data_IF_612698734644
#
_entry.id   IF_612698734644
#
_cell.length_a   1.000
_cell.length_b   1.000
_cell.length_c   1.000
_cell.angle_alpha   90.00
_cell.angle_beta   90.00
_cell.angle_gamma   90.00
#
_symmetry.space_group_name_H-M   'P 1'
#
loop_
_entity.id
_entity.type
_entity.pdbx_description
1 polymer ?
#
# COMPACT_ATOMS: atom_id res chain seq x y z
N UNK A 1 14.93 5.82 -12.50
CA UNK A 1 13.75 6.03 -10.87
C UNK A 1 15.31 6.42 -10.03
N UNK A 2 15.12 7.16 -9.17
CA UNK A 2 16.49 7.20 -8.19
C UNK A 2 16.33 6.00 -7.17
N UNK A 3 17.29 5.66 -6.87
CA UNK A 3 17.53 4.45 -5.77
C UNK A 3 17.89 5.18 -4.42
N UNK A 4 17.61 6.12 -4.42
CA UNK A 4 18.19 7.02 -3.34
C UNK A 4 17.18 5.79 -1.67
N UNK A 5 15.75 5.77 -2.25
CA UNK A 5 14.81 5.08 -1.43
C UNK A 5 14.34 3.99 -2.00
N UNK A 6 14.26 2.87 -1.22
CA UNK A 6 13.73 1.42 -1.95
C UNK A 6 12.36 1.74 -0.78
N UNK A 7 11.11 1.05 -1.39
CA UNK A 7 9.89 0.67 -0.75
C UNK A 7 9.90 -0.57 -0.36
N UNK A 8 9.93 -0.77 0.85
CA UNK A 8 9.72 -2.49 1.52
C UNK A 8 8.43 -2.65 1.30
N UNK A 9 8.33 -3.98 0.99
CA UNK A 9 6.79 -4.16 1.10
C UNK A 9 6.87 -5.62 2.10
N UNK A 10 5.51 -5.94 2.41
CA UNK A 10 5.89 -7.05 3.44
C UNK A 10 3.81 -7.48 3.11
N UNK A 11 3.72 -8.69 2.10
CA UNK A 11 2.81 -8.59 1.51
C UNK A 11 1.87 -10.08 2.28
N UNK A 12 0.87 -10.48 1.97
CA UNK A 12 -0.35 -11.74 2.18
C UNK A 12 0.42 -12.76 1.03
N UNK A 13 1.09 -13.76 1.52
CA UNK A 13 1.66 -14.49 0.65
C UNK A 13 0.77 -15.30 -0.86
N UNK A 14 -0.37 -14.91 -0.51
CA UNK A 14 -1.69 -15.83 -1.22
C UNK A 14 -1.87 -14.52 -2.29
N UNK A 15 -1.44 -13.55 -2.50
CA UNK A 15 -1.66 -12.65 -3.47
C UNK A 15 -0.49 -12.39 -4.18
N UNK A 16 0.19 -11.09 -4.64
CA UNK A 16 1.40 -11.20 -5.39
C UNK A 16 2.07 -11.82 -6.50
N UNK A 17 2.20 -12.42 -5.13
CA UNK A 17 3.96 -13.36 -5.36
C UNK A 17 4.15 -14.58 -6.29
N UNK A 18 2.39 -15.33 -6.06
CA UNK A 18 2.11 -16.56 -6.92
C UNK A 18 2.28 -16.46 -8.37
N UNK A 19 2.53 -15.18 -9.01
CA UNK A 19 2.47 -14.59 -10.33
C UNK A 19 3.77 -15.09 -11.20
N UNK A 20 4.11 -14.87 -12.31
CA UNK A 20 5.59 -15.50 -13.14
C UNK A 20 6.27 -14.34 -12.34
N UNK A 21 7.23 -14.75 -11.84
CA UNK A 21 8.23 -14.13 -11.41
C UNK A 21 9.14 -13.44 -12.25
N UNK A 22 9.13 -13.57 -13.55
CA UNK A 22 9.59 -13.33 -14.77
C UNK A 22 9.35 -11.80 -14.75
N UNK A 23 7.90 -11.26 -14.48
CA UNK A 23 7.54 -10.32 -14.82
C UNK A 23 7.57 -8.96 -13.52
N UNK A 24 7.31 -8.53 -14.43
CA UNK A 24 7.74 -6.91 -13.50
C UNK A 24 6.02 -6.26 -13.26
N UNK A 25 6.01 -5.83 -11.57
CA UNK A 25 4.63 -5.56 -11.50
C UNK A 25 4.40 -3.63 -12.01
N UNK A 26 3.19 -3.41 -12.29
CA UNK A 26 2.64 -2.30 -12.47
C UNK A 26 2.05 -1.64 -11.01
N UNK A 27 2.70 -1.04 -10.54
CA UNK A 27 1.61 -0.52 -9.32
C UNK A 27 1.17 1.70 -9.22
N UNK A 28 0.93 1.81 -8.81
CA UNK A 28 0.53 3.45 -8.94
C UNK A 28 0.21 3.36 -6.79
N UNK A 29 0.67 4.98 -6.48
CA UNK A 29 0.45 5.77 -5.13
C UNK A 29 -0.95 6.50 -5.22
N UNK A 30 -2.30 5.83 -4.44
CA UNK A 30 -3.66 7.03 -4.71
C UNK A 30 -3.54 6.70 -3.27
N UNK A 31 -4.00 8.11 -3.34
CA UNK A 31 -4.52 9.08 -1.84
C UNK A 31 -6.22 9.26 -1.79
N UNK A 32 -7.08 8.69 -2.86
CA UNK A 32 -8.70 9.71 -3.02
C UNK A 32 -9.39 8.39 -3.92
N UNK A 33 -10.05 8.44 -3.93
CA UNK A 33 -11.37 7.51 -4.65
C UNK A 33 -11.03 8.17 -6.14
N UNK A 34 -10.83 9.17 -5.94
CA UNK A 34 -10.54 9.24 -7.87
C UNK A 34 -9.50 8.46 -8.28
N UNK A 35 -8.68 8.49 -7.84
CA UNK A 35 -6.99 7.80 -8.06
C UNK A 35 -7.73 6.33 -8.03
N UNK A 36 -8.54 5.93 -7.53
CA UNK A 36 -8.30 4.62 -7.28
C UNK A 36 -9.49 3.97 -8.31
N UNK A 37 -10.34 5.62 -8.64
CA UNK A 37 -11.77 5.02 -9.88
C UNK A 37 -10.34 4.85 -11.25
N UNK A 38 -9.45 5.49 -11.36
CA UNK A 38 -8.62 5.45 -12.66
C UNK A 38 -7.56 4.21 -12.31
N UNK A 39 -7.25 3.59 -11.18
CA UNK A 39 -6.49 2.62 -10.78
C UNK A 39 -6.92 1.57 -11.37
N UNK A 40 -8.43 1.40 -11.29
CA UNK A 40 -9.23 0.21 -11.49
C UNK A 40 -9.01 0.33 -12.85
N UNK A 41 -8.80 1.08 -13.49
CA UNK A 41 -9.18 1.03 -15.01
C UNK A 41 -8.08 0.73 -15.71
N UNK A 42 -6.96 0.76 -15.24
CA UNK A 42 -5.29 0.68 -15.51
C UNK A 42 -5.05 -1.14 -15.22
N UNK A 43 -6.05 -1.61 -14.84
CA UNK A 43 -5.81 -3.21 -14.62
C UNK A 43 -3.95 -3.15 -14.25
N UNK A 44 -3.78 -2.28 -12.70
CA UNK A 44 -2.53 -2.44 -12.00
C UNK A 44 -2.31 -3.75 -11.16
N UNK A 45 -1.27 -4.41 -11.52
CA UNK A 45 -1.14 -5.41 -9.77
C UNK A 45 -1.74 -5.13 -8.79
N UNK A 46 -1.30 -3.88 -8.11
CA UNK A 46 -1.64 -3.44 -7.04
C UNK A 46 -1.31 -1.63 -7.31
N UNK A 47 -2.32 -1.53 -5.82
CA UNK A 47 -1.88 0.08 -5.22
C UNK A 47 -1.51 0.00 -3.92
N UNK A 48 -0.72 1.38 -3.63
CA UNK A 48 -0.32 1.74 -2.31
C UNK A 48 -1.23 2.94 -2.14
N UNK A 49 -1.98 2.72 -0.86
CA UNK A 49 -2.76 3.77 -0.38
C UNK A 49 -2.23 4.72 0.95
N UNK A 50 -2.17 6.11 0.54
CA UNK A 50 -1.08 7.13 1.78
C UNK A 50 -2.03 8.36 1.84
N UNK A 51 -1.80 8.90 2.75
CA UNK A 51 -0.75 8.39 4.24
C UNK A 51 -1.77 7.89 4.74
N UNK A 52 -1.44 6.76 5.42
CA UNK A 52 -2.68 5.77 6.75
C UNK A 52 -2.55 6.60 7.30
N UNK A 53 -1.56 6.72 8.27
CA UNK A 53 -1.03 6.52 10.23
C UNK A 53 -1.04 8.16 10.46
N UNK A 54 -0.18 8.83 9.26
CA UNK A 54 0.22 10.34 9.54
C UNK A 54 0.07 11.24 8.63
N UNK A 55 0.21 12.76 8.95
CA UNK A 55 0.04 13.54 7.89
C UNK A 55 0.98 13.93 7.19
N UNK A 56 0.35 14.51 5.62
CA UNK A 56 1.17 14.96 4.90
C UNK A 56 0.88 16.29 4.74
N UNK A 57 1.63 17.34 3.67
CA UNK A 57 1.63 18.58 4.14
C UNK A 57 0.10 19.08 3.41
N UNK A 58 -0.57 18.55 2.43
CA UNK A 58 -1.40 18.63 1.58
C UNK A 58 -2.72 17.63 1.96
N UNK A 59 -1.88 16.19 2.33
CA UNK A 59 -3.03 15.47 2.66
C UNK A 59 -3.08 14.99 4.14
N UNK A 60 -4.58 14.88 4.40
CA UNK A 60 -4.53 14.37 6.16
C UNK A 60 -4.60 12.58 6.08
N UNK A 61 -3.89 12.44 7.04
CA UNK A 61 -3.81 10.76 6.97
C UNK A 61 -5.64 10.32 7.06
N UNK A 62 -5.68 9.05 6.26
CA UNK A 62 -6.62 8.52 6.12
C UNK A 62 -7.05 7.31 7.65
N UNK A 63 -6.61 7.20 8.29
CA UNK A 63 -6.79 6.36 9.39
C UNK A 63 -7.13 5.10 9.04
N UNK A 64 -7.23 4.26 9.89
CA UNK A 64 -7.35 3.06 9.18
C UNK A 64 -8.60 2.65 8.59
N UNK A 65 -9.88 3.33 9.19
CA UNK A 65 -11.12 3.16 8.59
C UNK A 65 -11.66 4.26 7.79
N UNK A 66 -10.83 4.96 7.30
CA UNK A 66 -10.74 5.76 5.40
C UNK A 66 -9.93 4.81 4.87
N UNK A 67 -8.90 4.13 5.10
CA UNK A 67 -8.04 2.79 4.47
C UNK A 67 -9.05 2.06 4.26
N UNK A 68 -9.87 1.50 5.11
CA UNK A 68 -10.92 0.40 4.88
C UNK A 68 -11.82 0.93 3.69
N UNK A 69 -12.44 2.29 4.22
CA UNK A 69 -13.55 2.39 2.78
C UNK A 69 -12.97 2.91 1.58
N UNK A 70 -11.56 3.02 1.39
CA UNK A 70 -11.36 2.99 0.07
C UNK A 70 -10.67 2.10 -0.56
N UNK A 71 -10.21 1.09 0.31
CA UNK A 71 -9.84 -0.42 0.12
C UNK A 71 -11.09 -0.98 -0.97
N UNK A 72 -12.64 -1.08 -0.22
CA UNK A 72 -13.59 -1.60 -0.73
C UNK A 72 -14.05 -1.44 -1.79
N UNK A 73 -13.33 0.21 -2.56
CA UNK A 73 -13.24 0.75 -3.76
C UNK A 73 -12.65 -0.16 -4.82
N UNK A 74 -11.20 -0.61 -4.60
CA UNK A 74 -10.53 -1.24 -5.32
C UNK A 74 -10.51 -2.07 -5.78
N UNK A 75 -10.36 -2.98 -6.81
CA UNK A 75 -10.16 -3.83 -7.65
C UNK A 75 -8.56 -4.90 -7.73
N UNK A 76 -7.87 -4.22 -6.78
CA UNK A 76 -6.72 -5.23 -6.74
C UNK A 76 -6.21 -5.20 -5.58
N UNK A 77 -4.86 -5.84 -5.14
CA UNK A 77 -4.59 -5.53 -3.76
C UNK A 77 -3.60 -4.56 -3.59
N UNK A 78 -4.28 -3.60 -1.98
CA UNK A 78 -3.74 -2.63 -1.58
C UNK A 78 -3.13 -3.02 -0.68
N UNK A 79 -1.24 -1.52 -0.73
CA UNK A 79 -1.02 -1.56 0.74
C UNK A 79 -0.96 -0.45 1.30
N UNK A 80 -1.11 -0.67 2.44
CA UNK A 80 -0.99 0.66 3.55
C UNK A 80 0.53 1.41 3.52
N UNK A 81 0.37 2.52 3.35
CA UNK A 81 1.37 3.61 3.42
C UNK A 81 1.32 4.72 4.05
N UNK A 82 2.02 5.56 5.07
CA UNK A 82 2.24 6.92 5.66
C UNK A 82 2.36 6.40 6.81
N UNK A 83 3.60 6.83 8.02
CA UNK A 83 3.50 6.41 9.50
C UNK A 83 3.18 5.15 9.77
N UNK A 84 3.28 3.94 8.75
CA UNK A 84 3.09 2.71 8.72
C UNK A 84 4.64 2.18 9.93
N UNK A 85 4.50 1.18 10.63
CA UNK A 85 6.18 0.56 10.58
C UNK A 85 6.53 -0.99 10.76
N UNK A 86 7.28 -1.44 10.69
CA UNK A 86 7.40 -2.78 9.93
C UNK A 86 7.03 -3.65 11.61
N UNK A 87 5.98 -3.44 11.80
CA UNK A 87 5.24 -4.47 13.39
C UNK A 87 4.53 -5.41 12.57
N UNK A 88 3.89 -6.52 13.66
CA UNK A 88 3.19 -7.16 13.45
C UNK A 88 1.88 -6.36 13.63
N UNK A 89 1.62 -5.65 14.48
CA UNK A 89 0.52 -4.78 14.50
C UNK A 89 0.17 -3.76 13.69
N UNK A 90 1.11 -3.27 12.90
CA UNK A 90 0.57 -2.53 11.63
C UNK A 90 -0.04 -3.58 10.12
N UNK A 91 1.05 -4.57 10.23
CA UNK A 91 0.63 -5.95 9.58
C UNK A 91 -0.67 -6.16 9.52
N UNK A 92 -1.24 -6.57 10.98
CA UNK A 92 -2.09 -7.40 11.38
C UNK A 92 -3.31 -6.08 10.75
N UNK A 93 -3.36 -4.73 11.19
CA UNK A 93 -4.26 -3.57 11.31
C UNK A 93 -4.54 -3.68 9.49
N UNK A 94 -3.64 -3.79 8.97
CA UNK A 94 -4.09 -3.47 7.28
C UNK A 94 -5.24 -4.61 6.97
N UNK A 95 -4.08 -5.97 7.46
CA UNK A 95 -5.25 -6.76 6.69
C UNK A 95 -6.77 -7.04 7.46
N UNK A 96 -6.58 -6.88 8.63
CA UNK A 96 -7.98 -6.74 9.06
C UNK A 96 -8.98 -5.31 8.53
N UNK A 97 -7.76 -4.36 8.06
CA UNK A 97 -8.77 -3.52 7.19
C UNK A 97 -9.50 -3.82 5.69
N UNK A 98 -8.81 -4.72 5.63
CA UNK A 98 -9.01 -5.36 4.05
C UNK A 98 -7.87 -5.30 3.48
N UNK A 99 -6.89 -4.52 3.52
CA UNK A 99 -5.01 -4.52 2.84
C UNK A 99 -5.07 -5.86 2.34
N UNK A 100 -3.92 -5.65 1.72
CA UNK A 100 -3.18 -6.68 1.55
C UNK A 100 -1.69 -6.75 1.92
N UNK A 101 -1.14 -5.91 2.67
CA UNK A 101 -0.17 -5.50 3.47
C UNK A 101 0.09 -4.60 3.88
N UNK A 102 1.60 -3.94 4.38
CA UNK A 102 2.35 -2.71 4.18
C UNK A 102 3.23 -2.53 3.16
N UNK A 103 3.45 -0.90 3.43
CA UNK A 103 4.39 -0.93 2.67
C UNK A 103 5.68 0.38 3.13
N UNK A 104 6.69 0.88 3.28
CA UNK A 104 7.75 1.82 3.76
C UNK A 104 8.70 1.71 3.38
N UNK A 105 9.43 2.65 3.46
CA UNK A 105 10.74 3.60 3.16
C UNK A 105 11.96 3.06 3.87
N UNK A 106 12.54 2.70 2.72
CA UNK A 106 14.12 1.57 3.30
C UNK A 106 14.01 2.03 5.18
N UNK A 107 14.56 3.21 4.71
CA UNK A 107 15.55 4.21 5.51
C UNK A 107 14.59 3.88 7.22
N UNK A 108 13.39 3.40 7.09
CA UNK A 108 12.82 3.37 8.37
C UNK A 108 12.79 2.24 8.96
N UNK A 109 13.07 1.16 7.65
CA UNK A 109 12.45 -0.29 8.38
C UNK A 109 14.07 -0.76 8.19
N UNK A 110 14.93 -0.05 9.31
CA UNK A 110 16.41 -0.82 9.15
C UNK A 110 16.87 -2.10 9.92
N UNK A 111 15.81 -2.82 10.53
CA UNK A 111 15.70 -4.20 11.01
C UNK A 111 14.98 -5.40 9.88
N UNK A 112 14.80 -4.81 9.01
CA UNK A 112 13.58 -5.88 7.94
C UNK A 112 14.69 -6.82 7.72
#
# INVERSE_FOLDING_TARGET
MSLKYAILMKLNKQNLWERNNNLQYISASCHNRQEIDIANNLNLDFIILSPVLIDKSDRPKLGWNGFSQLVSEAHMPVLALGGISNTDEDYIRAIQSGGHGIAGITKFWNKF
#
